data_IF_551507510328
#
_entry.id   IF_551507510328
#
_cell.length_a   1.000
_cell.length_b   1.000
_cell.length_c   1.000
_cell.angle_alpha   90.00
_cell.angle_beta   90.00
_cell.angle_gamma   90.00
#
_symmetry.space_group_name_H-M   'P 1'
#
loop_
_entity.id
_entity.type
_entity.pdbx_description
1 polymer ?
#
# COMPACT_ATOMS: atom_id res chain seq x y z
N UNK A 1 30.08 -27.31 -24.16
CA UNK A 1 28.53 -26.45 -23.98
C UNK A 1 28.55 -25.63 -23.22
N UNK A 2 27.83 -24.83 -23.77
CA UNK A 2 27.84 -23.19 -23.85
C UNK A 2 26.56 -22.79 -22.99
N UNK A 3 27.06 -23.12 -21.50
CA UNK A 3 26.01 -22.41 -20.64
C UNK A 3 25.89 -20.66 -20.77
N UNK A 4 24.66 -20.36 -22.09
CA UNK A 4 24.16 -19.15 -21.64
C UNK A 4 23.70 -19.53 -20.58
N UNK A 5 23.85 -18.38 -19.51
CA UNK A 5 23.47 -17.96 -18.02
C UNK A 5 22.38 -16.79 -18.74
N UNK A 6 20.93 -17.31 -18.73
CA UNK A 6 20.04 -16.56 -19.21
C UNK A 6 19.78 -15.95 -17.87
N UNK A 7 19.53 -14.47 -17.66
CA UNK A 7 19.49 -13.45 -16.80
C UNK A 7 18.17 -13.46 -16.74
N UNK A 8 17.50 -13.74 -15.34
CA UNK A 8 15.66 -14.16 -15.11
C UNK A 8 14.89 -13.25 -15.44
N UNK A 9 14.08 -13.60 -16.25
CA UNK A 9 13.31 -12.40 -16.50
C UNK A 9 12.04 -11.94 -15.59
N UNK A 10 11.70 -10.28 -15.96
CA UNK A 10 11.49 -9.63 -14.89
C UNK A 10 10.01 -10.40 -13.69
N UNK A 11 9.37 -11.55 -14.82
CA UNK A 11 8.36 -12.07 -14.18
C UNK A 11 8.93 -13.00 -13.18
N UNK A 12 9.99 -13.81 -13.77
CA UNK A 12 10.67 -14.96 -13.19
C UNK A 12 11.24 -14.29 -11.65
N UNK A 13 11.83 -13.18 -11.54
CA UNK A 13 12.43 -11.92 -10.56
C UNK A 13 10.92 -11.95 -9.39
N UNK A 14 9.59 -11.64 -10.10
CA UNK A 14 8.59 -11.73 -9.63
C UNK A 14 7.98 -13.21 -8.67
N UNK A 15 8.26 -14.13 -9.44
CA UNK A 15 7.88 -15.09 -8.77
C UNK A 15 8.58 -15.49 -7.63
N UNK A 16 9.67 -15.35 -7.62
CA UNK A 16 10.83 -15.75 -6.61
C UNK A 16 10.51 -15.22 -5.52
N UNK A 17 9.91 -13.54 -5.18
CA UNK A 17 9.47 -12.74 -4.36
C UNK A 17 8.31 -13.42 -3.94
N UNK A 18 7.21 -13.36 -4.59
CA UNK A 18 5.92 -14.10 -3.99
C UNK A 18 5.53 -15.84 -3.77
N UNK A 19 6.86 -16.44 -3.41
CA UNK A 19 7.00 -17.84 -3.34
C UNK A 19 6.64 -18.26 -2.43
N UNK A 20 6.47 -17.75 -1.04
CA UNK A 20 6.06 -17.82 0.12
C UNK A 20 5.45 -16.79 0.83
N UNK A 21 4.26 -16.82 1.92
CA UNK A 21 3.66 -15.73 2.61
C UNK A 21 4.49 -15.72 3.82
N UNK A 22 5.39 -16.88 4.20
CA UNK A 22 6.25 -16.64 5.33
C UNK A 22 7.36 -15.29 4.78
N UNK A 23 7.70 -14.32 5.60
CA UNK A 23 8.25 -13.19 5.67
C UNK A 23 8.43 -12.12 4.28
N UNK A 24 7.13 -12.26 3.55
CA UNK A 24 6.99 -11.78 2.07
C UNK A 24 7.24 -10.33 1.91
N UNK A 25 8.32 -9.92 1.02
CA UNK A 25 8.90 -8.84 0.91
C UNK A 25 7.86 -7.61 0.20
N UNK A 26 6.70 -7.24 1.00
CA UNK A 26 5.96 -6.51 0.42
C UNK A 26 6.31 -5.12 -0.08
N UNK A 27 7.73 -4.20 0.24
CA UNK A 27 8.48 -2.94 -0.37
C UNK A 27 8.86 -3.53 -1.56
N UNK A 28 9.50 -4.63 -1.75
CA UNK A 28 10.60 -5.17 -2.65
C UNK A 28 9.73 -5.62 -4.07
N UNK A 29 8.64 -6.87 -3.88
CA UNK A 29 7.07 -6.95 -4.78
C UNK A 29 6.75 -5.50 -5.51
N UNK A 30 6.56 -4.68 -4.42
CA UNK A 30 5.61 -3.37 -5.09
C UNK A 30 6.23 -2.75 -5.68
N UNK A 31 7.64 -2.37 -5.37
CA UNK A 31 9.08 -1.83 -6.64
C UNK A 31 8.49 -2.88 -7.80
N UNK A 32 9.13 -3.91 -7.68
CA UNK A 32 8.64 -4.84 -9.02
C UNK A 32 7.80 -4.82 -10.11
N UNK A 33 6.96 -4.49 -9.46
CA UNK A 33 5.65 -4.14 -10.47
C UNK A 33 6.06 -2.80 -11.31
N UNK A 34 7.08 -2.12 -11.07
CA UNK A 34 7.21 -0.88 -11.90
C UNK A 34 8.36 -1.16 -13.14
N UNK A 35 8.92 -2.44 -13.00
CA UNK A 35 9.97 -3.43 -14.23
C UNK A 35 9.39 -3.40 -15.62
N UNK A 36 8.45 -3.65 -15.85
CA UNK A 36 7.69 -3.79 -17.02
C UNK A 36 7.22 -2.85 -17.57
N UNK A 37 7.43 -1.57 -16.99
CA UNK A 37 7.64 0.17 -18.01
C UNK A 37 8.60 0.54 -17.53
N UNK A 38 9.36 0.39 -16.49
CA UNK A 38 10.92 1.09 -16.38
C UNK A 38 11.77 -0.14 -16.25
N UNK A 39 12.34 -1.16 -17.64
CA UNK A 39 13.54 -2.09 -17.55
C UNK A 39 14.40 -1.52 -17.56
N UNK A 40 15.26 -0.27 -17.31
CA UNK A 40 16.35 -0.09 -16.78
C UNK A 40 16.40 0.18 -15.38
N UNK A 41 15.03 -0.20 -14.38
CA UNK A 41 15.28 0.79 -13.23
C UNK A 41 15.99 -0.55 -12.01
N UNK A 42 16.61 0.01 -11.43
CA UNK A 42 17.49 -0.66 -10.67
C UNK A 42 16.21 -0.32 -9.33
N UNK A 43 16.01 -1.64 -8.57
CA UNK A 43 15.30 -2.26 -7.87
C UNK A 43 16.21 -1.75 -6.29
N UNK A 44 17.34 -1.95 -6.46
CA UNK A 44 18.03 -2.00 -5.11
C UNK A 44 18.07 -0.20 -4.90
N UNK A 45 18.65 0.80 -5.95
CA UNK A 45 18.62 2.14 -5.76
C UNK A 45 16.89 2.15 -5.29
N UNK A 46 16.12 1.84 -5.91
CA UNK A 46 14.77 2.18 -4.68
C UNK A 46 14.45 2.07 -3.45
N UNK A 47 15.15 0.56 -3.21
CA UNK A 47 14.68 0.64 -1.99
C UNK A 47 15.71 1.21 -0.64
N UNK A 48 17.07 1.40 -1.81
CA UNK A 48 17.64 2.33 -0.55
C UNK A 48 17.40 3.79 -0.62
N UNK A 49 16.74 4.24 -1.44
CA UNK A 49 15.82 5.27 -1.09
C UNK A 49 15.15 5.56 -0.35
N UNK A 50 13.65 4.39 -0.22
CA UNK A 50 13.32 4.15 1.04
C UNK A 50 13.88 3.87 2.32
N UNK A 51 15.34 3.24 2.28
CA UNK A 51 15.64 2.91 3.24
C UNK A 51 16.19 4.24 4.03
N UNK A 52 17.28 5.51 3.23
CA UNK A 52 17.36 6.43 3.52
C UNK A 52 16.21 7.40 3.94
N UNK A 53 15.44 7.23 3.82
CA UNK A 53 13.76 7.71 4.34
C UNK A 53 13.56 7.05 5.98
N UNK A 54 13.28 6.17 5.80
CA UNK A 54 13.39 5.13 7.18
C UNK A 54 14.77 5.83 8.20
N UNK A 55 15.77 5.43 7.85
CA UNK A 55 16.99 6.33 8.83
C UNK A 55 16.44 7.98 9.41
N UNK A 56 16.13 8.67 8.17
CA UNK A 56 15.53 10.43 8.85
C UNK A 56 14.60 9.94 9.58
N UNK A 57 13.69 9.40 9.48
CA UNK A 57 12.60 9.25 10.49
C UNK A 57 13.18 8.75 11.74
N UNK A 58 14.20 7.81 11.99
CA UNK A 58 14.46 7.11 13.26
C UNK A 58 15.47 8.65 13.67
N UNK A 59 15.97 9.49 13.09
CA UNK A 59 16.84 10.37 14.07
C UNK A 59 15.68 11.30 14.39
N UNK A 60 14.33 11.61 13.95
CA UNK A 60 13.62 12.79 14.41
C UNK A 60 12.63 11.75 15.87
N UNK A 61 12.90 10.40 15.93
CA UNK A 61 11.91 9.90 17.33
C UNK A 61 13.02 9.99 18.39
N UNK A 62 12.65 10.52 19.56
CA UNK A 62 12.99 10.05 20.89
C UNK A 62 12.96 8.31 21.44
N UNK A 63 14.35 7.89 21.71
CA UNK A 63 14.25 6.48 22.46
C UNK A 63 13.02 5.81 23.04
N UNK A 64 12.46 6.75 23.93
CA UNK A 64 11.25 6.20 24.92
C UNK A 64 10.14 6.65 24.12
N UNK A 65 9.87 7.68 23.07
CA UNK A 65 8.91 7.89 22.45
C UNK A 65 7.85 6.74 22.47
N UNK A 66 6.00 6.77 22.80
CA UNK A 66 5.53 5.85 22.94
C UNK A 66 4.74 5.76 21.38
N UNK A 67 3.75 4.80 21.39
CA UNK A 67 3.31 4.14 19.82
C UNK A 67 2.73 5.72 18.99
N UNK A 68 2.10 6.48 20.12
CA UNK A 68 1.12 8.00 19.51
C UNK A 68 2.41 8.86 19.00
N UNK A 69 3.44 9.38 20.14
CA UNK A 69 4.40 10.19 19.43
C UNK A 69 5.10 9.76 18.35
N UNK A 70 5.61 8.19 18.18
CA UNK A 70 6.13 7.70 16.72
C UNK A 70 5.00 8.13 15.71
N UNK A 71 3.68 7.72 15.84
CA UNK A 71 2.97 7.85 14.82
C UNK A 71 2.65 9.09 14.44
N UNK A 72 2.95 10.32 15.25
CA UNK A 72 2.92 11.77 15.28
C UNK A 72 4.10 12.01 14.45
N UNK A 73 5.00 11.67 14.83
CA UNK A 73 6.41 11.43 13.87
C UNK A 73 6.54 11.25 12.84
N UNK A 74 6.02 10.13 12.28
CA UNK A 74 5.90 9.39 10.96
C UNK A 74 4.99 10.29 10.40
N UNK A 75 3.82 10.84 10.45
CA UNK A 75 2.56 11.50 10.10
C UNK A 75 2.84 12.62 9.50
N UNK A 76 3.84 13.49 10.61
CA UNK A 76 4.07 14.79 10.33
C UNK A 76 5.50 14.64 9.08
N UNK A 77 6.09 13.50 8.85
CA UNK A 77 8.00 13.24 8.18
C UNK A 77 6.90 13.17 6.84
N UNK A 78 5.86 12.25 6.70
CA UNK A 78 5.26 11.68 5.65
C UNK A 78 4.89 12.74 4.81
N UNK A 79 3.71 13.66 5.95
CA UNK A 79 2.63 14.18 4.81
C UNK A 79 3.30 15.98 4.54
N UNK A 80 3.97 16.05 5.65
CA UNK A 80 4.34 17.41 6.08
C UNK A 80 5.64 18.23 5.24
N UNK A 81 6.79 16.86 5.54
CA UNK A 81 8.08 17.40 5.25
C UNK A 81 8.25 16.51 4.08
N UNK A 82 7.58 15.74 3.54
CA UNK A 82 8.09 14.82 2.30
C UNK A 82 7.23 14.64 1.59
N UNK A 83 6.11 15.51 1.70
CA UNK A 83 5.15 15.67 0.94
C UNK A 83 4.55 14.76 0.39
N UNK A 84 4.29 13.59 0.63
CA UNK A 84 3.16 12.28 -0.03
C UNK A 84 2.32 13.11 0.18
N UNK A 85 1.16 12.83 -1.06
CA UNK A 85 -0.13 13.27 -0.77
C UNK A 85 -1.13 12.41 -2.39
N UNK A 86 -1.81 12.16 -2.13
CA UNK A 86 -3.04 11.66 -3.31
C UNK A 86 -2.87 12.49 -4.07
N UNK A 87 -2.67 11.92 -5.37
CA UNK A 87 -2.73 12.51 -6.95
C UNK A 87 -4.37 12.84 -7.18
N UNK A 88 -4.64 13.74 -6.67
CA UNK A 88 -6.73 14.35 -7.18
C UNK A 88 -6.60 14.45 -8.58
N UNK A 89 -5.86 14.92 -9.13
CA UNK A 89 -5.92 15.70 -10.42
C UNK A 89 -5.79 14.62 -11.41
N UNK A 90 -4.89 13.56 -11.19
CA UNK A 90 -4.46 12.24 -12.48
C UNK A 90 -4.87 11.19 -11.98
N UNK A 91 -5.78 10.96 -11.22
CA UNK A 91 -6.06 9.82 -9.99
C UNK A 91 -5.93 8.58 -11.17
N UNK A 92 -6.48 8.07 -12.08
CA UNK A 92 -6.55 6.76 -13.17
C UNK A 92 -4.92 6.76 -13.91
N UNK A 93 -4.04 7.83 -13.31
CA UNK A 93 -2.51 7.51 -14.15
C UNK A 93 -1.87 6.15 -13.62
N UNK A 94 -1.61 5.33 -14.36
CA UNK A 94 -0.77 4.10 -13.91
C UNK A 94 0.46 4.32 -12.94
N UNK A 95 1.38 5.33 -13.21
CA UNK A 95 1.97 5.70 -12.51
C UNK A 95 1.67 6.39 -11.20
N UNK A 96 0.89 6.39 -11.04
CA UNK A 96 0.70 6.49 -9.49
C UNK A 96 0.59 5.11 -8.70
N UNK A 97 0.63 4.13 -9.01
CA UNK A 97 0.97 2.85 -8.86
C UNK A 97 2.30 2.30 -8.62
N UNK A 98 3.39 2.87 -9.46
CA UNK A 98 4.38 2.51 -9.35
C UNK A 98 5.48 3.31 -8.25
N UNK A 99 6.24 2.62 -7.18
CA UNK A 99 6.67 3.29 -6.14
C UNK A 99 7.65 4.00 -6.61
N UNK A 100 8.96 3.51 -7.33
CA UNK A 100 9.95 4.45 -8.18
C UNK A 100 9.33 6.06 -8.17
N UNK A 101 8.52 6.05 -9.19
CA UNK A 101 7.56 7.18 -9.53
C UNK A 101 6.61 8.00 -8.45
N UNK A 102 5.94 7.28 -7.70
CA UNK A 102 5.41 7.84 -6.19
C UNK A 102 6.46 8.44 -4.98
N UNK A 103 7.94 7.78 -4.98
CA UNK A 103 9.02 8.80 -4.41
C UNK A 103 9.31 9.76 -4.66
N UNK A 104 9.44 9.44 -6.44
CA UNK A 104 10.25 10.95 -7.04
C UNK A 104 9.22 11.80 -6.89
N UNK A 105 7.86 11.75 -7.33
CA UNK A 105 7.10 13.08 -7.34
C UNK A 105 6.64 13.12 -6.08
N UNK A 106 6.15 12.15 -5.03
CA UNK A 106 5.71 12.49 -3.77
C UNK A 106 4.05 12.32 -3.59
N UNK A 107 3.69 12.01 -5.09
CA UNK A 107 1.99 11.69 -5.92
C UNK A 107 1.89 10.27 -5.80
N UNK A 108 0.96 10.22 -5.42
CA UNK A 108 0.22 7.87 -5.69
C UNK A 108 -1.26 7.97 -5.47
N UNK A 109 -1.75 6.99 -5.34
CA UNK A 109 -2.87 6.49 -4.62
C UNK A 109 -2.83 6.01 -3.57
N UNK A 110 -3.85 5.26 -2.89
CA UNK A 110 -4.24 5.50 -1.72
C UNK A 110 -3.20 4.04 -0.82
N UNK A 111 -3.08 3.14 -1.95
CA UNK A 111 -2.73 2.12 -1.50
C UNK A 111 -1.07 1.76 -1.86
N UNK A 112 -0.43 3.17 -3.01
CA UNK A 112 0.88 2.80 -3.10
C UNK A 112 1.52 3.55 -2.04
N UNK A 113 0.92 4.68 -1.70
CA UNK A 113 0.66 6.12 -0.35
C UNK A 113 1.44 4.86 0.88
N UNK A 114 -0.05 3.84 0.85
CA UNK A 114 0.06 2.88 2.07
C UNK A 114 1.08 2.43 2.08
N UNK A 115 1.82 1.50 1.20
CA UNK A 115 3.01 0.30 1.40
C UNK A 115 4.18 1.70 1.45
N UNK A 116 4.66 2.78 1.45
CA UNK A 116 5.80 3.84 1.69
C UNK A 116 5.62 3.74 2.98
N UNK A 117 4.02 4.18 3.87
CA UNK A 117 3.73 4.27 5.07
C UNK A 117 4.11 3.82 6.23
N UNK A 118 3.78 1.93 5.50
CA UNK A 118 3.78 1.47 6.42
C UNK A 118 5.45 0.61 6.51
N UNK A 119 5.99 0.72 5.35
CA UNK A 119 7.35 0.55 5.86
C UNK A 119 7.80 1.35 6.53
N UNK A 120 7.79 2.86 6.48
CA UNK A 120 8.36 3.54 7.12
C UNK A 120 8.17 3.27 8.82
N UNK A 121 6.53 2.82 9.30
CA UNK A 121 6.24 2.86 10.51
C UNK A 121 6.48 1.13 11.05
N UNK A 122 7.11 0.46 10.59
CA UNK A 122 7.29 -0.67 11.14
C UNK A 122 8.90 -0.44 11.26
N UNK A 123 9.59 0.56 10.20
CA UNK A 123 11.04 0.91 10.75
C UNK A 123 11.30 1.77 12.23
N UNK A 124 10.07 2.02 12.81
CA UNK A 124 10.11 2.52 13.59
C UNK A 124 9.58 1.43 14.82
N UNK A 125 9.27 0.46 14.62
CA UNK A 125 8.81 -1.02 15.69
C UNK A 125 7.28 -0.76 16.06
N UNK A 126 6.34 0.43 14.70
CA UNK A 126 4.95 -0.10 15.32
C UNK A 126 4.29 -0.95 14.76
N UNK A 127 3.26 -1.12 14.92
CA UNK A 127 2.19 -2.32 14.91
C UNK A 127 1.43 -1.43 13.72
N UNK A 128 1.78 -1.53 12.19
CA UNK A 128 0.87 -0.91 11.62
C UNK A 128 0.85 -2.08 10.80
N UNK A 129 -0.73 -1.89 10.11
CA UNK A 129 -0.95 -2.87 9.23
C UNK A 129 -1.96 -1.97 7.65
N UNK A 130 -2.12 -2.47 6.44
CA UNK A 130 -2.57 -1.78 5.18
C UNK A 130 -4.21 -1.98 5.74
N UNK A 131 -5.49 -1.94 5.35
CA UNK A 131 -6.74 -1.95 5.43
C UNK A 131 -7.07 -2.17 4.07
N UNK A 132 -7.62 -3.05 3.18
CA UNK A 132 -8.35 -3.37 2.63
C UNK A 132 -10.03 -2.74 2.32
N UNK A 133 -10.61 -1.75 2.93
CA UNK A 133 -11.86 -1.05 3.21
C UNK A 133 -12.25 -0.87 1.87
N UNK A 134 -13.82 -1.55 1.74
CA UNK A 134 -14.13 -1.19 0.40
C UNK A 134 -14.64 -0.15 -0.21
N UNK A 135 -13.59 0.24 -1.53
CA UNK A 135 -13.93 1.30 -2.40
C UNK A 135 -12.52 2.11 -1.89
N UNK A 136 -11.83 1.97 -1.12
CA UNK A 136 -10.85 2.79 -0.71
C UNK A 136 -9.40 1.85 0.53
N UNK A 137 -8.01 2.01 0.48
CA UNK A 137 -7.22 1.37 0.74
C UNK A 137 -6.88 2.19 2.14
N UNK A 138 -6.60 1.71 3.52
CA UNK A 138 -6.54 2.53 4.54
C UNK A 138 -5.36 1.89 5.36
N UNK A 139 -4.66 2.92 6.00
CA UNK A 139 -3.27 2.28 7.00
C UNK A 139 -4.24 2.64 8.90
N UNK A 140 -3.60 1.26 9.23
CA UNK A 140 -3.73 1.35 10.68
C UNK A 140 -2.98 1.30 11.85
N UNK A 141 -2.66 1.75 13.04
CA UNK A 141 -2.11 1.36 13.54
C UNK A 141 -2.39 0.69 14.98
N UNK A 142 -2.23 -0.07 15.24
CA UNK A 142 -2.59 -1.22 16.32
C UNK A 142 -1.82 -0.58 18.13
N UNK A 143 -2.77 -0.39 19.16
CA UNK A 143 -2.28 0.00 19.99
C UNK A 143 -2.41 -0.87 21.43
N UNK A 144 -1.39 -1.20 21.84
CA UNK A 144 -1.44 -2.52 23.39
C UNK A 144 -1.40 -1.89 24.78
N UNK A 145 -0.82 -0.51 24.59
CA UNK A 145 -0.58 0.16 25.61
C UNK A 145 -0.90 1.60 25.74
N UNK A 146 -1.73 2.62 26.52
CA UNK A 146 -2.25 1.78 27.93
C UNK A 146 -3.56 1.34 27.61
N UNK A 147 -3.81 1.52 26.71
CA UNK A 147 -5.53 0.72 26.13
C UNK A 147 -5.51 0.24 25.17
N UNK A 148 -6.27 -0.65 24.57
CA UNK A 148 -6.11 -1.44 23.77
C UNK A 148 -7.58 -0.83 22.34
N UNK A 149 -6.42 -0.73 21.03
CA UNK A 149 -7.54 0.25 20.18
C UNK A 149 -6.75 0.54 19.27
N UNK A 150 -6.96 1.43 18.15
CA UNK A 150 -6.48 1.41 17.00
C UNK A 150 -6.69 3.12 16.50
N UNK A 151 -5.78 3.85 15.55
CA UNK A 151 -6.19 4.57 15.05
C UNK A 151 -5.69 4.20 13.47
N UNK A 152 -6.83 4.59 12.66
CA UNK A 152 -7.06 4.65 11.29
C UNK A 152 -6.38 5.77 10.38
N UNK A 153 -5.55 5.93 9.40
CA UNK A 153 -5.73 7.05 8.52
C UNK A 153 -5.67 6.48 7.12
N UNK A 154 -6.40 8.04 6.47
CA UNK A 154 -6.36 7.65 4.73
C UNK A 154 -4.87 8.21 4.30
N UNK A 155 -4.34 7.29 3.82
CA UNK A 155 -3.09 7.87 3.74
C UNK A 155 -3.05 8.26 2.21
N UNK A 156 -4.22 8.43 1.66
CA UNK A 156 -3.97 9.51 0.24
C UNK A 156 -4.15 11.06 1.02
N UNK A 157 -5.14 11.46 2.06
CA UNK A 157 -5.34 12.78 2.74
C UNK A 157 -4.20 13.11 3.92
N UNK A 158 -3.93 11.95 4.33
CA UNK A 158 -3.26 12.12 5.85
C UNK A 158 -4.03 12.23 7.06
N UNK A 159 -5.69 12.04 7.31
CA UNK A 159 -6.22 12.34 7.77
C UNK A 159 -6.41 11.38 8.59
N UNK A 160 -6.71 11.57 10.10
CA UNK A 160 -7.21 10.27 11.02
C UNK A 160 -8.57 9.58 10.82
N UNK A 161 -9.09 8.52 10.86
CA UNK A 161 -10.24 8.61 10.80
C UNK A 161 -11.37 8.03 11.74
N UNK A 162 -12.44 9.20 12.40
CA UNK A 162 -13.20 8.53 13.25
C UNK A 162 -14.14 7.20 13.00
N UNK A 163 -14.67 6.59 13.60
CA UNK A 163 -15.65 5.56 13.89
C UNK A 163 -16.96 6.32 12.78
N UNK A 164 -17.14 6.96 12.80
CA UNK A 164 -18.42 7.57 12.51
C UNK A 164 -18.23 8.18 11.07
N UNK A 165 -16.90 8.67 10.56
CA UNK A 165 -16.43 8.76 9.17
C UNK A 165 -16.02 7.20 8.41
N UNK A 166 -15.71 6.71 9.28
CA UNK A 166 -15.44 4.89 9.10
C UNK A 166 -16.40 4.28 8.10
N UNK A 167 -18.14 4.46 9.34
CA UNK A 167 -19.13 4.26 8.86
C UNK A 167 -19.74 4.70 7.72
N UNK A 168 -20.15 6.02 7.97
CA UNK A 168 -20.00 6.56 6.94
C UNK A 168 -19.57 6.26 5.54
N UNK A 169 -18.23 5.87 5.65
CA UNK A 169 -17.82 5.49 4.01
C UNK A 169 -18.32 3.97 3.86
N UNK A 170 -18.51 3.04 5.05
CA UNK A 170 -18.66 1.55 4.55
C UNK A 170 -20.15 1.69 4.08
N UNK A 171 -21.27 2.62 4.60
CA UNK A 171 -22.53 2.40 4.16
C UNK A 171 -23.00 2.26 2.60
N UNK A 172 -22.21 2.79 1.60
CA UNK A 172 -22.86 2.62 0.03
C UNK A 172 -22.41 1.21 -0.40
N UNK A 173 -21.55 0.11 0.27
CA UNK A 173 -21.02 -0.46 0.11
C UNK A 173 -21.54 -1.96 1.17
N UNK A 174 -22.35 -1.80 1.54
CA UNK A 174 -23.39 -2.81 2.26
C UNK A 174 -24.65 -3.24 1.65
N UNK A 175 -25.14 -4.68 1.81
CA UNK A 175 -25.97 -5.25 1.34
C UNK A 175 -27.32 -4.49 1.69
N UNK A 176 -28.05 -3.87 0.73
CA UNK A 176 -29.54 -3.31 0.43
C UNK A 176 -29.16 -1.39 1.35
N UNK A 177 -28.10 -1.25 1.36
CA UNK A 177 -27.76 -0.08 1.76
C UNK A 177 -28.42 1.39 1.12
N UNK A 178 -29.79 2.01 1.69
CA UNK A 178 -30.53 2.92 0.76
C UNK A 178 -29.77 4.53 0.88
N UNK A 179 -28.95 4.92 0.19
CA UNK A 179 -28.80 6.27 0.49
C UNK A 179 -29.58 7.05 0.43
N UNK A 180 -29.19 7.79 1.84
CA UNK A 180 -29.86 9.02 2.54
C UNK A 180 -30.37 8.82 3.59
N UNK A 181 -30.46 7.20 4.17
CA UNK A 181 -31.09 6.73 5.08
C UNK A 181 -29.78 6.51 6.59
N UNK A 182 -30.22 7.25 7.85
CA UNK A 182 -29.14 6.82 8.36
C UNK A 182 -29.08 5.06 8.94
N UNK A 183 -27.66 4.60 8.66
CA UNK A 183 -27.58 3.08 8.98
C UNK A 183 -26.52 2.97 9.88
N UNK A 184 -27.22 2.72 10.94
CA UNK A 184 -26.31 2.06 11.96
C UNK A 184 -25.50 0.79 12.07
N UNK A 185 -24.23 0.88 11.59
CA UNK A 185 -23.24 -0.35 11.59
C UNK A 185 -23.00 -0.57 12.83
N UNK A 186 -22.71 -1.77 13.03
CA UNK A 186 -22.17 -2.19 14.52
C UNK A 186 -20.55 -2.27 14.31
N UNK A 187 -20.06 -2.36 15.28
CA UNK A 187 -18.74 -2.37 15.88
C UNK A 187 -18.37 -3.67 15.70
N UNK A 188 -18.90 -4.64 15.72
CA UNK A 188 -18.29 -5.83 14.42
C UNK A 188 -18.32 -5.53 13.28
N UNK A 189 -19.44 -5.57 12.62
CA UNK A 189 -19.16 -5.08 11.38
C UNK A 189 -18.40 -4.01 11.29
N UNK A 190 -18.02 -3.46 11.68
CA UNK A 190 -16.58 -2.28 11.16
C UNK A 190 -15.44 -2.79 11.42
N UNK A 191 -15.13 -3.56 12.31
CA UNK A 191 -14.35 -4.23 12.71
C UNK A 191 -13.57 -5.31 11.36
N UNK A 192 -14.82 -5.99 10.79
CA UNK A 192 -14.61 -7.08 9.99
C UNK A 192 -14.00 -6.04 8.68
N UNK A 193 -14.44 -5.02 8.54
CA UNK A 193 -13.75 -4.37 7.53
C UNK A 193 -12.57 -3.93 8.08
N UNK A 194 -12.12 -3.23 8.86
CA UNK A 194 -10.93 -2.97 9.50
C UNK A 194 -9.92 -4.45 9.84
N UNK A 195 -10.00 -5.45 9.51
CA UNK A 195 -9.05 -6.44 9.06
C UNK A 195 -8.02 -6.29 8.58
N UNK A 196 -6.44 -6.73 9.06
CA UNK A 196 -5.55 -6.27 8.10
C UNK A 196 -5.59 -7.09 6.92
N UNK A 197 -4.93 -6.74 6.30
CA UNK A 197 -5.04 -7.30 5.01
C UNK A 197 -3.37 -7.70 4.76
N UNK A 198 -3.57 -9.04 4.46
CA UNK A 198 -1.99 -9.50 3.95
C UNK A 198 -1.61 -9.40 2.65
N UNK A 199 -0.23 -8.92 2.78
CA UNK A 199 0.86 -8.54 2.05
C UNK A 199 0.72 -8.84 0.60
N UNK A 200 0.67 -10.13 0.55
CA UNK A 200 0.05 -10.92 -0.90
C UNK A 200 -1.52 -10.40 -1.52
N UNK A 201 -2.48 -10.05 -0.50
CA UNK A 201 -3.73 -9.11 -1.32
C UNK A 201 -3.37 -7.90 -1.32
N UNK A 202 -2.07 -7.09 -0.78
CA UNK A 202 -1.84 -5.76 -1.12
C UNK A 202 -1.29 -5.52 -2.81
N UNK A 203 -0.55 -6.52 -2.90
CA UNK A 203 0.22 -6.84 -4.18
C UNK A 203 -1.34 -7.34 -5.41
N UNK A 204 -1.67 -8.17 -4.79
CA UNK A 204 -3.07 -8.26 -5.53
C UNK A 204 -4.09 -7.19 -5.95
N UNK A 205 -3.98 -6.13 -4.94
CA UNK A 205 -4.80 -5.40 -5.23
C UNK A 205 -4.12 -4.17 -6.24
N UNK A 206 -3.13 -3.97 -6.32
CA UNK A 206 -2.11 -3.09 -6.70
C UNK A 206 -2.08 -3.33 -8.26
N UNK A 207 -1.84 -5.08 -8.48
CA UNK A 207 -2.31 -5.09 -9.80
C UNK A 207 -3.42 -4.55 -10.02
N UNK A 208 -4.40 -5.64 -9.48
CA UNK A 208 -6.27 -5.30 -10.01
C UNK A 208 -6.10 -4.09 -10.04
N UNK A 209 -5.68 -3.10 -9.55
CA UNK A 209 -5.84 -0.72 -10.09
C UNK A 209 -5.24 -0.95 -11.63
N UNK A 210 -3.93 -1.67 -11.66
CA UNK A 210 -2.88 -1.53 -12.64
C UNK A 210 -3.88 -2.29 -13.95
N UNK A 211 -4.65 -3.49 -13.57
CA UNK A 211 -5.30 -3.84 -14.72
C UNK A 211 -5.84 -3.35 -15.18
N UNK A 212 -7.06 -2.58 -13.86
CA UNK A 212 -8.04 -1.97 -14.53
C UNK A 212 -8.09 -0.59 -14.98
N UNK A 213 -6.80 0.29 -15.08
CA UNK A 213 -6.47 1.26 -16.09
C UNK A 213 -6.47 0.57 -16.94
N UNK A 214 -5.09 -0.18 -17.26
CA UNK A 214 -4.53 -0.69 -18.72
C UNK A 214 -6.13 -0.98 -19.59
N UNK A 215 -7.19 -2.00 -18.63
CA UNK A 215 -8.75 -2.53 -19.44
C UNK A 215 -9.26 -1.02 -20.07
N UNK A 216 -9.44 -0.12 -19.42
CA UNK A 216 -9.65 0.98 -19.54
C UNK A 216 -9.13 2.00 -20.75
N UNK A 217 -7.85 1.70 -20.70
CA UNK A 217 -6.89 2.50 -21.96
C UNK A 217 -7.07 1.50 -23.16
N UNK A 218 -7.62 0.48 -23.29
CA UNK A 218 -7.39 -0.58 -24.13
C UNK A 218 -5.81 -1.20 -24.24
N UNK A 219 -4.91 -0.40 -24.00
CA UNK A 219 -3.29 -1.29 -23.71
C UNK A 219 -3.68 -3.13 -23.37
N UNK A 220 -3.43 -3.59 -24.56
CA UNK A 220 -3.22 -5.35 -24.46
C UNK A 220 -2.17 -5.59 -24.01
N UNK A 221 -0.77 -4.88 -24.42
CA UNK A 221 0.19 -5.55 -23.90
C UNK A 221 0.78 -5.40 -22.35
N UNK A 222 0.33 -3.93 -22.27
CA UNK A 222 0.39 -4.02 -20.36
C UNK A 222 -0.53 -4.36 -19.84
N UNK A 223 -1.73 -5.21 -19.90
CA UNK A 223 -2.58 -5.96 -19.66
C UNK A 223 -2.59 -7.24 -19.84
N UNK A 224 -1.87 -7.95 -20.45
CA UNK A 224 -0.93 -8.86 -20.65
C UNK A 224 0.25 -9.46 -19.36
N UNK A 225 0.93 -8.11 -19.13
CA UNK A 225 2.28 -8.28 -18.02
C UNK A 225 1.55 -8.45 -16.82
N UNK A 226 0.16 -7.46 -16.57
CA UNK A 226 -0.65 -7.41 -15.33
C UNK A 226 -1.07 -8.85 -15.12
N UNK A 227 -1.56 -9.40 -16.15
CA UNK A 227 -2.30 -10.65 -15.60
C UNK A 227 -1.37 -11.97 -15.35
N UNK A 228 -0.10 -11.86 -16.03
CA UNK A 228 1.12 -12.80 -15.94
C UNK A 228 1.13 -12.52 -14.24
N UNK A 229 1.42 -11.77 -13.71
CA UNK A 229 1.88 -11.49 -12.16
C UNK A 229 0.88 -11.36 -11.67
N UNK A 230 -0.18 -11.78 -11.92
CA UNK A 230 -1.71 -11.82 -11.71
C UNK A 230 -1.92 -13.49 -11.23
N UNK A 231 -1.61 -13.79 -12.17
CA UNK A 231 -1.26 -15.64 -12.27
C UNK A 231 -0.47 -16.10 -11.55
N UNK A 232 0.56 -15.77 -11.08
CA UNK A 232 1.90 -15.68 -10.49
C UNK A 232 1.43 -15.66 -8.70
N UNK A 233 0.74 -14.64 -9.01
CA UNK A 233 0.56 -14.84 -6.97
C UNK A 233 -0.51 -14.66 -7.08
N UNK A 234 -1.59 -15.85 -7.46
CA UNK A 234 -3.24 -16.23 -6.95
C UNK A 234 -3.19 -17.20 -7.75
N UNK A 235 -2.27 -18.05 -7.50
CA UNK A 235 -2.62 -19.63 -9.02
C UNK A 235 -3.45 -20.13 -8.85
N UNK A 236 -4.29 -20.19 -7.78
CA UNK A 236 -5.66 -20.99 -7.03
C UNK A 236 -6.96 -19.66 -7.75
N UNK A 237 -6.93 -18.74 -8.53
CA UNK A 237 -7.97 -18.31 -9.03
C UNK A 237 -8.28 -18.04 -10.36
#
# INVERSE_FOLDING_TARGET
>A
MDYKLQLPSVLDYFTTLVQSDDDFPLLETAVSLAQDEFPKMDIQQVLDEVDVLCARLKRRVLPHSDALDKLRALNTFFFEDMRFAGNVNHYDDPHNSYLNVVLSKRLGIPISLAVLWLELGQSLGLKVHGVSFPGHFLVKLDLVYPQEGHVVIDPFTGESLSRDELADRLIPWLPGAKLGKPQAISDDALAFHLQAAEPRQIIARMLRNLHEIYRRQDDQERLAKVRARLAVLLPDN
#
